data_IF_032882679987
#
_entry.id   IF_032882679987
#
_cell.length_a   1.000
_cell.length_b   1.000
_cell.length_c   1.000
_cell.angle_alpha   90.00
_cell.angle_beta   90.00
_cell.angle_gamma   90.00
#
_symmetry.space_group_name_H-M   'P 1'
#
loop_
_entity.id
_entity.type
_entity.pdbx_description
1 polymer ?
#
# COMPACT_ATOMS: atom_id res chain seq x y z
N UNK A 1 -0.92 15.82 -16.91
CA UNK A 1 -0.08 15.72 -18.00
C UNK A 1 0.44 13.69 -17.78
N UNK A 2 -0.04 12.98 -19.28
CA UNK A 2 0.13 11.50 -19.03
C UNK A 2 2.04 10.91 -19.53
N UNK A 3 2.69 10.41 -18.29
CA UNK A 3 3.77 10.15 -18.21
C UNK A 3 4.15 9.27 -19.53
N UNK A 4 4.70 9.45 -20.24
CA UNK A 4 5.79 9.61 -21.76
C UNK A 4 6.14 7.82 -21.75
N UNK A 5 6.81 7.59 -20.31
CA UNK A 5 6.99 5.81 -20.20
C UNK A 5 5.83 5.15 -20.18
N UNK A 6 5.19 5.70 -19.32
CA UNK A 6 4.01 4.76 -19.19
C UNK A 6 3.03 4.74 -20.31
N UNK A 7 3.09 5.31 -21.41
CA UNK A 7 2.65 5.49 -22.25
C UNK A 7 3.41 4.38 -23.43
N UNK A 8 4.86 4.47 -23.15
CA UNK A 8 5.46 3.47 -24.16
C UNK A 8 5.19 1.65 -23.25
N UNK A 9 4.42 2.07 -22.00
CA UNK A 9 4.49 0.76 -21.59
C UNK A 9 3.33 0.24 -22.17
N UNK A 10 2.67 1.02 -22.30
CA UNK A 10 1.00 0.40 -22.79
C UNK A 10 1.06 0.31 -23.92
N UNK A 11 2.01 0.28 -24.60
CA UNK A 11 2.08 0.13 -26.01
C UNK A 11 2.97 -1.01 -26.44
N UNK A 12 3.98 -1.64 -25.31
CA UNK A 12 4.50 -2.88 -25.39
C UNK A 12 3.08 -4.59 -25.34
N UNK A 13 3.62 -4.82 -26.19
CA UNK A 13 2.88 -6.30 -26.22
C UNK A 13 2.87 -7.08 -24.81
N UNK A 14 1.86 -7.70 -24.23
CA UNK A 14 1.84 -8.23 -23.17
C UNK A 14 3.05 -9.00 -22.60
N UNK A 15 2.95 -9.98 -23.49
CA UNK A 15 4.59 -11.02 -23.53
C UNK A 15 5.98 -9.98 -23.17
N UNK A 16 6.11 -8.59 -23.97
CA UNK A 16 7.36 -8.13 -23.72
C UNK A 16 7.14 -7.36 -22.17
N UNK A 17 6.20 -6.91 -21.72
CA UNK A 17 5.69 -6.34 -20.78
C UNK A 17 6.35 -7.38 -19.50
N UNK A 18 5.95 -8.62 -19.73
CA UNK A 18 6.00 -10.03 -18.77
C UNK A 18 7.55 -10.20 -18.82
N UNK A 19 8.20 -10.46 -19.92
CA UNK A 19 10.11 -10.37 -20.10
C UNK A 19 10.68 -8.96 -19.72
N UNK A 20 10.23 -8.00 -20.07
CA UNK A 20 10.99 -7.03 -18.75
C UNK A 20 10.86 -7.27 -17.36
N UNK A 21 9.78 -7.01 -16.82
CA UNK A 21 9.56 -7.25 -15.41
C UNK A 21 10.33 -8.72 -15.09
N UNK A 22 10.33 -9.80 -16.07
CA UNK A 22 10.95 -10.69 -15.08
C UNK A 22 12.33 -10.49 -15.12
N UNK A 23 13.29 -9.75 -15.91
CA UNK A 23 14.53 -9.18 -15.51
C UNK A 23 15.15 -8.47 -14.63
N UNK A 24 13.81 -7.63 -14.16
CA UNK A 24 13.86 -6.78 -12.74
C UNK A 24 13.21 -7.25 -11.64
N UNK A 25 11.99 -8.24 -11.67
CA UNK A 25 11.74 -8.23 -10.11
C UNK A 25 11.58 -9.99 -10.43
N UNK A 26 10.57 -10.32 -9.01
CA UNK A 26 11.29 -11.65 -8.79
C UNK A 26 10.19 -12.50 -9.63
N UNK A 27 10.42 -13.57 -9.59
CA UNK A 27 9.59 -14.58 -10.74
C UNK A 27 8.25 -14.56 -10.03
N UNK A 28 7.79 -14.65 -8.41
CA UNK A 28 6.65 -14.58 -7.75
C UNK A 28 6.23 -13.45 -7.98
N UNK A 29 6.62 -12.67 -7.77
CA UNK A 29 5.78 -11.23 -8.81
C UNK A 29 5.11 -11.42 -9.93
N UNK A 30 6.13 -11.88 -10.85
CA UNK A 30 5.40 -11.82 -12.00
C UNK A 30 4.36 -13.01 -12.06
N UNK A 31 4.36 -13.98 -11.09
CA UNK A 31 3.09 -14.99 -11.23
C UNK A 31 2.24 -14.43 -10.57
N UNK A 32 2.20 -13.65 -9.60
CA UNK A 32 1.54 -13.14 -9.13
C UNK A 32 0.49 -12.23 -10.17
N UNK A 33 1.13 -11.39 -10.78
CA UNK A 33 0.14 -10.31 -11.59
C UNK A 33 0.11 -10.80 -12.60
N UNK A 34 0.62 -12.21 -13.26
CA UNK A 34 -0.17 -13.69 -14.55
C UNK A 34 -1.33 -14.10 -14.03
N UNK A 35 -1.50 -14.67 -12.58
CA UNK A 35 -2.80 -15.31 -12.11
C UNK A 35 -3.94 -14.15 -11.45
N UNK A 36 -3.01 -12.94 -11.04
CA UNK A 36 -4.38 -12.21 -10.28
C UNK A 36 -5.28 -11.69 -11.83
N UNK A 37 -4.90 -11.91 -12.73
CA UNK A 37 -5.70 -11.36 -14.02
C UNK A 37 -5.58 -12.10 -14.50
N UNK A 38 -7.05 -12.80 -15.42
CA UNK A 38 -6.47 -13.33 -16.73
C UNK A 38 -6.79 -12.46 -17.90
N UNK A 39 -5.69 -11.65 -18.32
CA UNK A 39 -5.60 -10.71 -19.86
C UNK A 39 -6.37 -9.47 -19.73
N UNK A 40 -7.32 -9.11 -19.86
CA UNK A 40 -8.56 -8.31 -19.97
C UNK A 40 -8.26 -6.79 -19.60
N UNK A 41 -7.39 -6.47 -19.22
CA UNK A 41 -7.16 -4.87 -19.42
C UNK A 41 -5.42 -5.04 -19.74
N UNK A 42 -4.98 -4.98 -20.68
CA UNK A 42 -3.95 -4.64 -21.46
C UNK A 42 -3.00 -3.61 -20.53
N UNK A 43 -3.61 -1.82 -20.13
CA UNK A 43 -3.51 -0.90 -19.82
C UNK A 43 -3.18 -1.15 -18.23
N UNK A 44 -3.96 -1.63 -17.29
CA UNK A 44 -3.68 -2.11 -16.01
C UNK A 44 -1.82 -3.18 -15.78
N UNK A 45 -2.17 -4.28 -16.87
CA UNK A 45 -1.03 -4.87 -17.19
C UNK A 45 0.56 -4.12 -17.07
N UNK A 46 0.16 -3.04 -17.79
CA UNK A 46 1.25 -2.09 -18.44
C UNK A 46 1.86 -1.15 -17.08
N UNK A 47 0.52 -0.93 -16.80
CA UNK A 47 0.72 0.24 -15.37
C UNK A 47 1.09 -0.58 -13.75
N UNK A 48 0.86 -1.97 -13.86
CA UNK A 48 1.48 -2.45 -12.57
C UNK A 48 2.59 -2.51 -12.80
N UNK A 49 2.91 -3.58 -14.29
CA UNK A 49 4.96 -3.45 -14.07
C UNK A 49 5.54 -2.74 -14.61
N UNK A 50 4.86 -1.66 -14.95
CA UNK A 50 5.38 -0.05 -14.87
C UNK A 50 6.17 0.30 -13.36
N UNK A 51 4.92 0.37 -12.19
CA UNK A 51 5.67 0.44 -10.57
C UNK A 51 6.69 -0.49 -10.09
N UNK A 52 5.94 -1.80 -10.22
CA UNK A 52 7.33 -2.56 -9.53
C UNK A 52 8.31 -2.82 -9.88
N UNK A 53 8.57 -2.49 -11.37
CA UNK A 53 9.91 -2.12 -11.92
C UNK A 53 10.25 -0.95 -11.55
N UNK A 54 9.93 0.28 -10.92
CA UNK A 54 10.26 1.11 -10.33
C UNK A 54 10.12 1.07 -8.85
N UNK A 55 9.51 0.44 -7.82
CA UNK A 55 9.80 -0.04 -6.64
C UNK A 55 11.26 -0.93 -6.64
N UNK A 56 10.99 -2.28 -7.18
CA UNK A 56 12.44 -2.90 -7.21
C UNK A 56 13.65 -2.12 -7.59
N UNK A 57 13.65 -1.53 -8.42
CA UNK A 57 14.98 -0.39 -9.06
C UNK A 57 14.90 0.53 -7.99
N UNK A 58 14.29 0.91 -7.05
CA UNK A 58 13.98 2.42 -5.54
C UNK A 58 14.87 1.13 -4.58
N UNK A 59 14.46 0.22 -4.06
CA UNK A 59 14.73 -0.74 -3.14
C UNK A 59 16.00 -1.19 -3.61
N UNK A 60 16.77 -1.51 -4.71
CA UNK A 60 18.18 -1.78 -4.94
C UNK A 60 19.04 -0.32 -4.97
N UNK A 61 18.37 0.21 -4.91
CA UNK A 61 19.45 1.86 -4.80
C UNK A 61 19.52 2.23 -6.13
N UNK A 62 19.09 1.72 -6.99
CA UNK A 62 19.38 2.35 -8.36
C UNK A 62 18.62 2.59 -9.05
N UNK A 63 18.88 4.41 -8.19
CA UNK A 63 17.99 5.80 -8.38
C UNK A 63 18.48 6.58 -9.68
N UNK A 64 17.77 5.92 -11.09
CA UNK A 64 18.63 6.74 -12.17
C UNK A 64 17.26 7.48 -12.97
N UNK A 65 17.61 7.95 -13.94
CA UNK A 65 15.98 9.13 -14.33
C UNK A 65 14.51 8.12 -14.46
N UNK A 66 14.75 7.24 -14.91
CA UNK A 66 13.91 6.61 -15.17
C UNK A 66 12.92 6.22 -13.45
N UNK A 67 13.30 5.61 -12.50
CA UNK A 67 13.42 5.73 -11.41
C UNK A 67 13.12 6.94 -10.43
N UNK A 68 13.55 7.92 -11.10
CA UNK A 68 12.99 9.39 -10.81
C UNK A 68 11.35 9.46 -10.99
N UNK A 69 11.90 9.22 -12.64
CA UNK A 69 9.98 9.82 -13.17
C UNK A 69 8.98 9.11 -12.45
N UNK A 70 9.29 7.68 -12.04
CA UNK A 70 7.87 7.07 -11.68
C UNK A 70 7.85 7.02 -10.64
N UNK A 71 9.05 7.45 -9.38
CA UNK A 71 8.38 8.52 -8.27
C UNK A 71 7.69 9.87 -8.47
N UNK A 72 8.10 10.11 -9.04
CA UNK A 72 7.55 11.69 -9.67
C UNK A 72 5.61 11.52 -9.85
N UNK A 73 5.66 9.96 -10.70
CA UNK A 73 4.39 10.08 -10.50
C UNK A 73 3.72 8.90 -10.05
N UNK A 74 3.75 8.36 -9.20
CA UNK A 74 3.44 7.70 -7.92
C UNK A 74 3.39 8.85 -6.87
N UNK A 75 3.62 9.76 -6.73
CA UNK A 75 3.31 10.69 -5.97
C UNK A 75 2.35 11.38 -6.53
N UNK A 76 2.17 11.56 -7.64
CA UNK A 76 1.20 12.82 -8.53
C UNK A 76 -0.20 11.52 -8.07
N UNK A 77 -0.15 10.49 -8.59
CA UNK A 77 -1.64 10.06 -8.30
C UNK A 77 -1.82 9.51 -7.08
N UNK A 78 -1.19 9.76 -6.05
CA UNK A 78 -1.63 10.02 -4.88
C UNK A 78 -2.05 11.56 -4.36
N UNK A 79 -1.94 11.75 -5.39
CA UNK A 79 -2.05 13.68 -4.83
C UNK A 79 -1.19 13.87 -3.19
N UNK A 80 0.10 13.78 -3.72
CA UNK A 80 1.17 13.40 -2.74
C UNK A 80 2.33 14.70 -3.24
N UNK A 81 1.66 15.44 -4.44
CA UNK A 81 2.65 16.60 -4.89
C UNK A 81 1.57 17.75 -5.67
N UNK A 82 2.20 18.70 -5.28
CA UNK A 82 1.14 19.78 -5.66
C UNK A 82 2.23 20.30 -7.32
N UNK A 83 0.66 20.77 -8.05
CA UNK A 83 1.46 20.73 -9.39
C UNK A 83 2.70 21.40 -9.66
N UNK A 84 3.81 21.20 -10.40
CA UNK A 84 4.95 22.32 -10.72
C UNK A 84 6.31 21.85 -9.44
N UNK A 85 5.43 21.41 -8.31
CA UNK A 85 6.43 20.82 -6.94
C UNK A 85 7.67 20.39 -6.99
N UNK A 86 7.36 19.35 -8.10
CA UNK A 86 8.53 18.36 -8.70
C UNK A 86 9.26 18.90 -9.57
N UNK A 87 10.08 19.53 -10.10
CA UNK A 87 10.75 20.53 -10.61
C UNK A 87 11.69 21.35 -9.65
N UNK A 88 10.96 22.01 -8.22
CA UNK A 88 11.68 22.18 -7.41
C UNK A 88 12.81 21.09 -6.48
N UNK A 89 11.64 20.02 -6.89
CA UNK A 89 12.59 18.95 -6.03
C UNK A 89 13.98 18.47 -6.49
N UNK A 90 14.70 18.05 -5.56
CA UNK A 90 15.89 17.53 -5.38
C UNK A 90 15.57 15.83 -5.34
N UNK A 91 16.22 15.04 -6.31
CA UNK A 91 16.03 13.27 -6.62
C UNK A 91 15.72 13.11 -5.17
N UNK A 92 16.23 13.14 -3.88
CA UNK A 92 16.71 12.74 -3.16
C UNK A 92 15.43 13.15 -1.90
N UNK A 93 14.95 14.77 -2.25
CA UNK A 93 13.65 15.05 -1.80
C UNK A 93 12.46 14.34 -2.13
N UNK A 94 12.36 13.73 -3.42
CA UNK A 94 11.14 12.84 -3.99
C UNK A 94 11.43 12.18 -3.45
N UNK A 95 12.58 11.01 -3.12
CA UNK A 95 12.47 9.56 -2.34
C UNK A 95 12.00 9.82 -1.58
N UNK A 96 12.51 10.82 -0.52
CA UNK A 96 12.01 11.09 1.06
C UNK A 96 10.48 10.87 1.48
N UNK A 97 10.27 11.88 0.74
CA UNK A 97 8.76 12.13 0.57
C UNK A 97 7.79 10.81 0.05
N UNK A 98 8.05 10.15 -0.86
CA UNK A 98 8.17 8.62 -1.19
C UNK A 98 7.52 7.92 -0.38
N UNK A 99 8.73 7.71 0.26
CA UNK A 99 9.19 7.04 1.43
C UNK A 99 8.59 7.40 2.64
N UNK A 100 8.31 8.34 3.22
CA UNK A 100 7.52 8.85 4.10
C UNK A 100 5.98 8.67 4.43
N UNK A 101 5.48 8.93 2.87
CA UNK A 101 4.36 9.10 2.82
C UNK A 101 3.34 7.70 2.58
N UNK A 102 4.19 6.44 2.24
CA UNK A 102 3.78 5.49 2.01
C UNK A 102 4.16 4.60 3.17
N UNK A 103 5.23 4.73 3.91
CA UNK A 103 5.41 4.19 5.12
C UNK A 103 3.80 4.98 6.31
N UNK A 104 3.62 6.25 6.32
CA UNK A 104 2.49 6.61 7.13
C UNK A 104 0.81 6.06 6.45
N UNK A 105 1.02 6.13 5.46
CA UNK A 105 -0.37 5.06 4.80
C UNK A 105 -0.31 3.75 4.94
N UNK A 106 0.64 3.17 5.34
CA UNK A 106 0.36 1.66 5.83
C UNK A 106 0.25 1.82 7.07
N UNK A 107 0.89 2.73 7.51
CA UNK A 107 0.25 2.65 9.30
C UNK A 107 -1.10 3.02 9.65
N UNK A 108 -1.53 3.88 9.23
CA UNK A 108 -3.36 4.26 8.88
C UNK A 108 -3.62 2.77 8.53
N UNK A 109 -3.58 2.09 7.30
CA UNK A 109 -4.61 1.38 6.90
C UNK A 109 -4.34 0.00 8.25
N UNK A 110 -2.77 -0.10 8.20
CA UNK A 110 -2.56 -1.48 9.58
C UNK A 110 -3.90 -0.95 10.71
N UNK A 111 -4.10 0.30 11.21
CA UNK A 111 -4.88 0.98 12.24
C UNK A 111 -6.09 0.83 11.85
N UNK A 112 -6.36 1.48 11.13
CA UNK A 112 -7.88 0.91 10.42
C UNK A 112 -8.23 -0.94 9.73
N UNK A 113 -7.38 -1.65 9.53
CA UNK A 113 -7.81 -2.91 9.88
C UNK A 113 -7.67 -3.35 11.60
N UNK A 114 -6.19 -2.97 12.01
CA UNK A 114 -6.72 -3.00 13.73
C UNK A 114 -8.14 -3.10 14.33
N UNK A 115 -8.22 -1.62 14.37
CA UNK A 115 -9.24 -1.38 14.90
C UNK A 115 -11.01 -1.88 14.55
N UNK A 116 -10.93 -2.49 13.52
CA UNK A 116 -12.11 -3.17 13.23
C UNK A 116 -12.13 -4.43 13.94
N UNK A 117 -11.60 -5.21 14.59
CA UNK A 117 -11.69 -6.31 15.36
C UNK A 117 -12.29 -6.30 16.74
N UNK A 118 -12.61 -4.99 17.68
CA UNK A 118 -12.17 -4.46 18.85
C UNK A 118 -14.13 -4.01 19.25
N UNK A 119 -15.28 -4.34 18.32
CA UNK A 119 -16.79 -4.18 18.79
C UNK A 119 -17.59 -4.95 18.50
N UNK A 120 -17.36 -6.47 18.43
CA UNK A 120 -18.13 -7.68 18.84
C UNK A 120 -18.20 -8.49 19.68
N UNK A 121 -17.85 -7.98 20.85
CA UNK A 121 -17.69 -8.18 22.04
C UNK A 121 -18.29 -7.03 23.18
N UNK A 122 -19.70 -6.89 23.01
CA UNK A 122 -20.84 -6.14 23.81
C UNK A 122 -22.38 -7.31 23.36
N UNK A 123 -22.73 -7.63 24.81
CA UNK A 123 -23.99 -8.37 24.71
C UNK A 123 -23.65 -9.86 24.22
N UNK A 124 -24.51 -10.92 25.07
CA UNK A 124 -25.02 -10.81 26.17
C UNK A 124 -25.28 -12.23 26.75
N UNK A 125 -24.65 -12.75 28.18
CA UNK A 125 -25.69 -12.99 28.76
C UNK A 125 -25.75 -13.04 30.21
N UNK A 126 -27.32 -13.41 30.40
CA UNK A 126 -27.86 -13.03 32.01
C UNK A 126 -27.65 -14.32 32.69
N UNK A 127 -27.30 -14.28 34.09
CA UNK A 127 -28.50 -14.79 35.25
C UNK A 127 -28.03 -13.75 36.63
N UNK A 128 -29.28 -13.89 37.11
CA UNK A 128 -28.23 -13.33 38.46
C UNK A 128 -29.01 -14.48 39.73
N UNK A 129 -27.61 -14.98 40.37
CA UNK A 129 -27.65 -15.00 41.36
C UNK A 129 -27.41 -14.40 42.72
N UNK A 130 -28.84 -14.09 43.37
CA UNK A 130 -28.66 -13.53 44.66
C UNK A 130 -28.24 -14.66 45.69
N UNK A 131 -27.57 -14.10 46.52
CA UNK A 131 -26.99 -15.26 47.78
C UNK A 131 -26.01 -14.23 48.94
N UNK A 132 -26.79 -13.51 49.46
CA UNK A 132 -26.17 -13.12 50.89
C UNK A 132 -24.48 -12.69 51.07
N UNK A 133 -24.25 -12.05 51.80
CA UNK A 133 -23.97 -11.50 52.85
C UNK A 133 -24.09 -10.05 53.40
N UNK A 134 -25.09 -9.88 54.48
CA UNK A 134 -25.43 -9.15 55.16
C UNK A 134 -25.04 -8.59 56.30
N UNK A 135 -24.00 -8.36 56.61
CA UNK A 135 -23.76 -8.01 58.33
C UNK A 135 -25.12 -7.01 59.18
N UNK A 136 -25.33 -7.11 59.67
CA UNK A 136 -26.01 -6.27 61.26
C UNK A 136 -25.98 -7.04 62.49
N UNK A 137 -25.44 -6.27 63.29
CA UNK A 137 -25.11 -6.60 65.21
C UNK A 137 -26.83 -6.92 65.46
N UNK A 138 -26.77 -7.70 66.49
CA UNK A 138 -26.81 -6.98 67.93
C UNK A 138 -26.41 -8.09 69.13
N UNK A 139 -25.52 -7.50 69.81
CA UNK A 139 -25.87 -7.44 71.53
C UNK A 139 -26.11 -9.14 72.44
N UNK A 140 -25.66 -8.93 73.06
CA UNK A 140 -26.05 -9.37 74.76
C UNK A 140 -25.19 -10.50 75.15
N UNK A 141 -24.93 -10.28 76.27
CA UNK A 141 -24.51 -11.04 77.70
C UNK A 141 -23.32 -11.81 77.47
#
# INVERSE_FOLDING_TARGET
>A
MSCPLLESFRALPARLLLTLAGGVISSDDVNQITEERGVREHNLLAERVYYLIGDNLLAQGDVNSMTRLQMEHSLREKDWLDEGEEQAMTEWKVRIRLLTRTRFAEIQAREQAGGMHTQDSASEDGSPVSGRCGSSDSTVC
#
